data_IF_837336033361
#
_entry.id   IF_837336033361
#
_cell.length_a   1.000
_cell.length_b   1.000
_cell.length_c   1.000
_cell.angle_alpha   90.00
_cell.angle_beta   90.00
_cell.angle_gamma   90.00
#
_symmetry.space_group_name_H-M   'P 1'
#
loop_
_entity.id
_entity.type
_entity.pdbx_description
1 polymer ?
#
# COMPACT_ATOMS: atom_id res chain seq x y z
N UNK A 1 -6.38 40.16 10.04
CA UNK A 1 -4.76 39.64 9.64
C UNK A 1 -4.63 39.66 8.13
N UNK A 2 -5.96 39.32 7.61
CA UNK A 2 -6.34 39.60 6.14
C UNK A 2 -6.32 41.39 5.18
N UNK A 3 -6.80 42.16 6.66
CA UNK A 3 -7.16 43.43 6.37
C UNK A 3 -5.75 44.64 6.30
N UNK A 4 -4.90 43.75 7.06
CA UNK A 4 -3.30 44.30 7.05
C UNK A 4 -2.52 43.87 6.06
N UNK A 5 -2.63 43.43 5.13
CA UNK A 5 -1.96 42.65 3.95
C UNK A 5 -2.17 44.05 2.50
N UNK A 6 -1.14 43.79 2.28
CA UNK A 6 -0.78 44.85 1.29
C UNK A 6 -1.93 44.47 -0.08
N UNK A 7 -2.46 45.57 -0.97
CA UNK A 7 -3.77 44.94 -1.87
C UNK A 7 -3.25 44.26 -3.13
N UNK A 8 -1.56 43.98 -3.28
CA UNK A 8 -1.55 43.28 -4.17
C UNK A 8 -1.14 41.57 -3.58
N UNK A 9 -1.48 41.43 -2.41
CA UNK A 9 -1.13 40.07 -1.17
C UNK A 9 -2.56 39.55 -1.66
N UNK A 10 -2.47 37.94 -1.53
CA UNK A 10 -3.54 37.58 -1.54
C UNK A 10 -3.13 36.28 -0.28
N UNK A 11 -3.99 35.47 0.01
CA UNK A 11 -3.56 34.65 1.06
C UNK A 11 -4.31 32.88 0.41
N UNK A 12 -3.20 31.77 0.14
CA UNK A 12 -3.00 30.74 -0.63
C UNK A 12 -3.39 29.64 0.32
N UNK A 13 -4.94 29.31 0.62
CA UNK A 13 -4.94 28.29 1.82
C UNK A 13 -4.74 26.55 0.29
N UNK A 14 -4.03 25.52 1.25
CA UNK A 14 -3.85 24.57 0.55
C UNK A 14 -4.72 23.34 1.74
N UNK A 15 -5.55 22.71 1.46
CA UNK A 15 -5.96 21.60 1.86
C UNK A 15 -4.70 20.42 2.00
N UNK A 16 -4.80 19.18 3.36
CA UNK A 16 -4.65 17.86 3.31
C UNK A 16 -4.72 17.32 2.19
N UNK A 17 -3.01 16.85 1.77
CA UNK A 17 -3.13 15.69 0.33
C UNK A 17 -2.98 16.40 -1.15
N UNK A 18 -3.00 17.91 -0.93
CA UNK A 18 -2.99 19.03 -1.93
C UNK A 18 -1.85 19.60 -2.37
N UNK A 19 -1.79 19.52 -3.64
CA UNK A 19 -0.61 20.33 -4.65
C UNK A 19 -1.38 21.61 -5.49
N UNK A 20 -0.53 22.65 -5.43
CA UNK A 20 -0.58 23.94 -6.16
C UNK A 20 0.20 23.77 -7.09
N UNK A 21 0.68 23.45 -8.43
CA UNK A 21 1.65 23.71 -9.10
C UNK A 21 1.33 25.18 -9.95
N UNK A 22 2.47 25.77 -10.07
CA UNK A 22 2.41 27.30 -10.48
C UNK A 22 3.36 27.25 -12.09
N UNK A 23 3.38 27.29 -13.01
CA UNK A 23 3.75 27.40 -14.19
C UNK A 23 3.65 28.73 -14.19
N UNK A 24 5.01 29.14 -14.04
CA UNK A 24 5.33 31.13 -14.85
C UNK A 24 4.97 30.96 -16.47
N UNK A 25 5.61 30.08 -16.88
CA UNK A 25 6.08 30.22 -18.61
C UNK A 25 4.49 29.92 -19.04
N UNK A 26 3.72 29.20 -19.04
CA UNK A 26 2.78 29.56 -19.47
C UNK A 26 1.44 29.99 -18.49
N UNK A 27 1.58 30.48 -17.65
CA UNK A 27 0.96 31.38 -16.52
C UNK A 27 -0.52 30.28 -16.11
N UNK A 28 -0.42 29.27 -15.98
CA UNK A 28 -1.04 28.53 -15.36
C UNK A 28 -1.00 28.19 -13.95
N UNK A 29 -2.42 28.06 -13.27
CA UNK A 29 -1.97 26.60 -11.85
C UNK A 29 -2.38 25.76 -12.02
N UNK A 30 -2.09 24.61 -11.50
CA UNK A 30 -2.58 23.53 -11.61
C UNK A 30 -3.18 22.82 -10.07
N UNK A 31 -4.33 22.50 -10.05
CA UNK A 31 -4.48 21.36 -8.63
C UNK A 31 -4.55 20.44 -8.90
N UNK A 32 -3.27 19.22 -7.97
CA UNK A 32 -3.44 17.83 -7.66
C UNK A 32 -3.55 17.19 -6.11
N UNK A 33 -4.00 16.25 -6.01
CA UNK A 33 -4.06 15.31 -4.95
C UNK A 33 -5.60 15.26 -4.31
N UNK A 34 -5.68 14.85 -2.99
CA UNK A 34 -7.49 15.04 -3.04
C UNK A 34 -8.19 15.52 -2.37
N UNK A 35 -7.48 16.71 -2.32
CA UNK A 35 -8.56 17.86 -1.47
C UNK A 35 -8.17 19.29 -2.34
N UNK A 36 -8.73 20.56 -2.11
CA UNK A 36 -8.62 21.23 -2.87
C UNK A 36 -7.93 22.90 -2.58
N UNK A 37 -7.76 23.54 -3.53
CA UNK A 37 -7.13 25.17 -3.37
C UNK A 37 -7.97 26.17 -3.18
N UNK A 38 -7.71 26.86 -2.02
CA UNK A 38 -8.60 27.81 -1.98
C UNK A 38 -7.74 29.64 -2.06
N UNK A 39 -8.42 30.50 -2.72
CA UNK A 39 -7.34 31.68 -2.81
C UNK A 39 -8.65 32.71 -1.76
N UNK A 40 -8.18 33.39 -1.23
CA UNK A 40 -8.15 34.56 -0.27
C UNK A 40 -8.05 35.51 -0.20
N UNK A 41 -8.35 36.33 -0.98
CA UNK A 41 -8.32 38.10 -0.85
C UNK A 41 -9.53 39.53 -0.47
N UNK A 42 -9.22 39.81 0.60
CA UNK A 42 -9.82 40.94 0.76
C UNK A 42 -11.43 40.52 0.90
N UNK A 43 -11.87 39.47 1.43
CA UNK A 43 -13.50 39.17 1.99
C UNK A 43 -13.58 37.96 1.15
N UNK A 44 -13.00 38.03 0.00
CA UNK A 44 -13.54 37.04 -1.42
C UNK A 44 -13.05 35.77 -1.04
N UNK A 45 -13.43 34.46 -1.66
CA UNK A 45 -13.21 33.30 -1.38
C UNK A 45 -13.19 32.39 -2.57
N UNK A 46 -12.21 32.12 -3.02
CA UNK A 46 -12.90 31.22 -4.37
C UNK A 46 -11.78 30.01 -4.34
N UNK A 47 -12.53 28.64 -4.29
CA UNK A 47 -12.05 27.25 -4.38
C UNK A 47 -11.96 26.66 -5.56
N UNK A 48 -10.78 25.94 -5.80
CA UNK A 48 -10.73 25.01 -6.66
C UNK A 48 -10.05 23.71 -6.48
N UNK A 49 -10.70 22.70 -6.83
CA UNK A 49 -10.97 21.14 -6.69
C UNK A 49 -9.58 20.39 -7.65
N UNK A 50 -9.35 19.36 -7.05
CA UNK A 50 -8.12 18.67 -7.50
C UNK A 50 -8.84 18.08 -9.35
N UNK A 51 -7.86 18.57 -10.14
CA UNK A 51 -7.72 18.23 -10.98
C UNK A 51 -7.93 19.90 -12.29
N UNK A 52 -8.33 20.66 -11.44
CA UNK A 52 -8.68 22.21 -12.26
C UNK A 52 -7.28 22.66 -12.41
N UNK A 53 -7.34 23.03 -13.79
CA UNK A 53 -5.93 23.89 -14.56
C UNK A 53 -6.68 25.58 -14.44
N UNK A 54 -6.30 26.61 -13.97
CA UNK A 54 -6.58 27.68 -14.23
C UNK A 54 -5.70 28.60 -14.41
N UNK A 55 -5.49 29.75 -15.02
CA UNK A 55 -4.75 31.05 -15.65
C UNK A 55 -4.28 31.64 -13.89
N UNK A 56 -3.04 31.89 -14.02
CA UNK A 56 -3.02 32.58 -12.73
C UNK A 56 -3.27 34.20 -12.58
N UNK A 57 -3.49 35.09 -13.53
CA UNK A 57 -3.96 35.90 -13.76
C UNK A 57 -5.38 35.91 -12.57
N UNK A 58 -6.26 34.68 -12.66
CA UNK A 58 -7.07 34.59 -10.86
C UNK A 58 -6.40 34.65 -10.01
N UNK A 59 -5.33 34.12 -10.02
CA UNK A 59 -4.29 34.86 -8.32
C UNK A 59 -4.57 36.28 -8.58
N UNK A 60 -3.93 36.30 -8.97
CA UNK A 60 -3.75 37.84 -9.27
C UNK A 60 -4.82 38.64 -9.28
N UNK A 61 -5.63 38.83 -9.71
CA UNK A 61 -7.03 39.30 -10.09
C UNK A 61 -7.86 39.52 -9.44
N UNK A 62 -8.39 38.19 -8.48
CA UNK A 62 -9.51 38.05 -7.49
C UNK A 62 -10.43 38.11 -8.19
N UNK A 63 -11.13 39.06 -9.53
CA UNK A 63 -12.48 38.56 -9.87
C UNK A 63 -13.06 38.02 -10.63
N UNK A 64 -14.21 37.65 -10.67
CA UNK A 64 -15.31 36.69 -10.81
C UNK A 64 -15.79 36.49 -12.16
N UNK A 65 -14.81 37.44 -12.99
CA UNK A 65 -16.11 38.60 -14.42
C UNK A 65 -15.82 37.43 -15.55
N UNK A 66 -15.47 36.41 -15.39
CA UNK A 66 -15.48 35.83 -17.34
C UNK A 66 -15.60 34.24 -16.84
N UNK A 67 -16.97 33.59 -17.23
CA UNK A 67 -17.19 32.02 -17.45
C UNK A 67 -16.18 31.27 -18.25
N UNK A 68 -15.04 30.80 -17.40
CA UNK A 68 -14.09 29.77 -18.31
C UNK A 68 -14.72 28.69 -18.53
N UNK A 69 -14.69 28.36 -20.12
CA UNK A 69 -15.47 27.47 -20.86
C UNK A 69 -14.17 26.43 -20.82
N UNK A 70 -13.95 25.20 -20.55
CA UNK A 70 -12.84 23.98 -20.29
C UNK A 70 -12.47 24.01 -21.88
N UNK A 71 -11.35 24.53 -22.40
CA UNK A 71 -10.76 24.31 -23.21
C UNK A 71 -9.89 23.46 -23.23
N UNK A 72 -10.13 22.11 -23.61
CA UNK A 72 -9.17 20.96 -23.45
C UNK A 72 -7.67 21.50 -24.30
N UNK A 73 -7.12 21.93 -23.83
CA UNK A 73 -5.35 22.66 -24.26
C UNK A 73 -4.45 20.91 -23.93
N UNK A 74 -4.23 21.08 -25.41
CA UNK A 74 -3.10 19.82 -25.50
C UNK A 74 -1.92 20.24 -24.89
N UNK A 75 -1.44 18.93 -24.37
CA UNK A 75 -0.25 19.39 -23.87
C UNK A 75 0.94 19.56 -24.90
N UNK A 76 2.25 20.44 -24.58
CA UNK A 76 3.19 20.38 -25.16
C UNK A 76 3.77 21.79 -24.28
N UNK A 77 5.14 21.76 -23.14
CA UNK A 77 6.09 20.80 -23.00
C UNK A 77 6.78 20.83 -21.69
N UNK A 78 6.72 20.18 -20.65
CA UNK A 78 7.97 20.23 -19.82
C UNK A 78 8.62 18.86 -19.70
N UNK A 79 9.50 18.85 -20.41
CA UNK A 79 9.64 17.14 -20.93
C UNK A 79 10.97 16.77 -20.09
N UNK A 80 11.80 17.81 -20.14
CA UNK A 80 13.03 17.02 -20.14
C UNK A 80 13.31 16.90 -18.08
N UNK A 81 12.43 17.22 -17.39
CA UNK A 81 12.94 17.05 -15.94
C UNK A 81 11.70 16.36 -15.07
N UNK A 82 10.70 16.48 -16.09
CA UNK A 82 9.75 15.21 -15.21
C UNK A 82 10.00 13.93 -16.03
N UNK A 83 10.35 14.18 -16.96
CA UNK A 83 10.47 12.75 -17.61
C UNK A 83 11.33 11.79 -16.34
N UNK A 84 12.59 11.85 -15.83
CA UNK A 84 13.20 10.98 -14.74
C UNK A 84 12.58 10.94 -13.69
N UNK A 85 11.40 11.26 -13.02
CA UNK A 85 9.85 11.47 -11.89
C UNK A 85 9.38 10.42 -11.79
N UNK A 86 8.73 10.72 -13.25
CA UNK A 86 7.56 9.76 -14.01
C UNK A 86 7.88 8.35 -14.02
N UNK A 87 9.15 7.93 -14.39
CA UNK A 87 9.27 6.34 -14.63
C UNK A 87 9.79 5.72 -12.82
N UNK A 88 10.47 6.63 -11.93
CA UNK A 88 10.73 5.85 -10.44
C UNK A 88 9.32 5.68 -10.07
N UNK A 89 8.59 6.90 -9.78
CA UNK A 89 7.24 7.08 -8.87
C UNK A 89 5.78 5.83 -10.40
N UNK A 90 6.59 5.47 -11.14
CA UNK A 90 5.75 4.46 -12.11
C UNK A 90 6.06 2.67 -11.46
N UNK A 91 7.53 3.00 -11.71
CA UNK A 91 7.92 1.42 -11.07
C UNK A 91 7.76 1.30 -9.59
N UNK A 92 7.83 2.25 -8.75
CA UNK A 92 7.15 1.75 -7.72
C UNK A 92 5.43 1.58 -7.57
N UNK A 93 4.85 2.68 -8.17
CA UNK A 93 3.15 1.71 -8.23
C UNK A 93 3.45 0.64 -8.82
N UNK A 94 3.98 0.00 -9.85
CA UNK A 94 4.33 -1.00 -10.25
C UNK A 94 4.29 -2.53 -9.58
N UNK A 95 5.72 -2.02 -8.38
CA UNK A 95 6.27 -2.86 -7.31
C UNK A 95 4.81 -3.16 -6.12
N UNK A 96 4.13 -2.23 -6.21
CA UNK A 96 3.27 -2.19 -4.46
C UNK A 96 1.84 -3.02 -5.56
N UNK A 97 1.48 -2.72 -6.54
CA UNK A 97 0.23 -3.43 -7.21
C UNK A 97 0.91 -5.02 -7.47
N UNK A 98 2.12 -5.22 -8.00
CA UNK A 98 2.60 -6.36 -7.74
C UNK A 98 2.38 -7.11 -6.52
N UNK A 99 2.66 -6.79 -5.53
CA UNK A 99 2.59 -7.15 -4.23
C UNK A 99 1.49 -7.51 -3.58
N UNK A 100 0.49 -6.40 -4.26
CA UNK A 100 -0.97 -6.30 -3.57
C UNK A 100 -1.33 -7.62 -4.67
N UNK A 101 -1.29 -7.97 -5.69
CA UNK A 101 -1.75 -9.27 -6.47
C UNK A 101 -0.38 -10.67 -5.72
N UNK A 102 -0.10 -10.85 -5.59
CA UNK A 102 0.79 -11.49 -4.67
C UNK A 102 0.12 -11.63 -3.51
N UNK A 103 0.14 -10.89 -2.23
CA UNK A 103 -0.17 -10.83 -1.36
C UNK A 103 -1.85 -11.18 -1.39
N UNK A 104 -2.80 -11.15 -2.68
CA UNK A 104 -4.05 -11.60 -2.73
C UNK A 104 -4.56 -13.04 -3.55
N UNK A 105 -3.37 -13.31 -3.97
CA UNK A 105 -3.03 -14.87 -4.56
C UNK A 105 -2.41 -15.79 -3.32
N UNK A 106 -2.11 -15.09 -2.10
CA UNK A 106 -1.03 -16.32 -1.05
C UNK A 106 0.43 -16.44 -2.00
N UNK A 107 0.82 -16.14 -2.38
CA UNK A 107 2.12 -16.33 -3.15
C UNK A 107 3.20 -15.22 -2.70
N UNK A 108 3.57 -15.74 -1.42
CA UNK A 108 4.73 -14.70 -0.17
C UNK A 108 5.92 -15.10 -0.81
N UNK A 109 5.90 -15.73 -1.87
CA UNK A 109 7.23 -15.82 -3.09
C UNK A 109 7.34 -14.20 -3.69
N UNK A 110 6.54 -14.00 -4.67
CA UNK A 110 6.23 -13.19 -5.44
C UNK A 110 6.14 -11.92 -4.64
N UNK A 111 5.19 -11.82 -3.31
CA UNK A 111 5.11 -10.45 -2.40
C UNK A 111 6.63 -10.33 -1.83
N UNK A 112 7.41 -11.19 -1.35
CA UNK A 112 8.65 -10.95 -1.15
C UNK A 112 9.81 -10.61 -2.52
N UNK A 113 9.56 -11.00 -3.25
CA UNK A 113 10.62 -10.57 -5.36
C UNK A 113 9.73 -8.99 -5.26
N UNK A 114 8.36 -8.36 -5.23
CA UNK A 114 8.07 -7.20 -5.26
C UNK A 114 8.55 -6.33 -4.29
N UNK A 115 8.91 -6.75 -2.79
CA UNK A 115 10.18 -5.53 -2.26
C UNK A 115 10.88 -5.87 -2.63
N UNK A 116 11.91 -6.89 -2.63
CA UNK A 116 13.24 -6.91 -3.52
C UNK A 116 13.66 -5.72 -4.57
N UNK A 117 12.31 -5.99 -5.54
CA UNK A 117 12.22 -5.23 -7.15
C UNK A 117 11.89 -4.15 -6.59
N UNK A 118 11.26 -3.58 -5.47
CA UNK A 118 11.14 -1.71 -4.98
C UNK A 118 12.55 -1.44 -4.47
N UNK A 119 13.17 -2.22 -3.37
CA UNK A 119 14.75 -2.04 -2.94
C UNK A 119 16.01 -1.83 -4.21
N UNK A 120 15.82 -2.35 -5.06
CA UNK A 120 16.78 -2.67 -5.97
C UNK A 120 16.33 -1.63 -6.62
N UNK A 121 15.17 -1.51 -7.32
CA UNK A 121 14.62 0.08 -8.09
C UNK A 121 14.96 1.41 -7.33
N UNK A 122 15.21 1.66 -5.72
CA UNK A 122 15.16 2.37 -5.01
C UNK A 122 16.84 2.89 -4.97
N UNK A 123 18.00 1.41 -5.15
CA UNK A 123 18.88 1.35 -4.99
C UNK A 123 19.36 2.40 -6.69
N UNK A 124 19.35 1.82 -7.49
CA UNK A 124 19.66 2.12 -8.89
C UNK A 124 19.62 3.25 -9.08
N UNK A 125 18.36 3.82 -8.62
CA UNK A 125 17.85 5.38 -8.72
C UNK A 125 18.43 6.45 -7.45
N UNK A 126 19.46 5.83 -6.78
CA UNK A 126 19.79 6.76 -5.68
C UNK A 126 20.90 7.48 -6.24
N UNK A 127 21.73 7.63 -7.71
CA UNK A 127 22.48 8.06 -8.19
C UNK A 127 22.12 9.45 -8.88
N UNK A 128 20.49 9.50 -9.16
CA UNK A 128 19.53 10.33 -9.66
C UNK A 128 19.49 11.25 -8.44
N UNK A 129 19.23 12.71 -8.96
CA UNK A 129 18.87 13.68 -8.24
C UNK A 129 17.21 13.40 -7.81
N UNK A 130 17.14 13.04 -6.53
CA UNK A 130 15.67 12.50 -5.97
C UNK A 130 14.86 13.94 -5.57
N UNK A 131 13.98 14.20 -5.87
CA UNK A 131 13.58 15.22 -5.01
C UNK A 131 12.93 15.00 -3.27
N UNK A 132 12.78 15.36 -2.21
CA UNK A 132 12.90 14.94 -1.30
C UNK A 132 11.14 13.89 -0.81
N UNK A 133 10.34 14.36 -1.07
CA UNK A 133 8.95 13.36 -1.80
C UNK A 133 9.01 12.55 -2.60
N UNK A 134 9.77 11.53 -3.42
CA UNK A 134 10.27 10.55 -4.62
C UNK A 134 10.42 10.12 -3.30
N UNK A 135 11.65 10.15 -2.56
CA UNK A 135 12.26 9.51 -2.10
C UNK A 135 11.24 8.85 -0.48
N UNK A 136 10.85 9.27 0.21
CA UNK A 136 9.71 9.54 0.99
C UNK A 136 8.61 8.42 1.06
N UNK A 137 8.09 8.55 -0.58
CA UNK A 137 7.05 7.56 -1.22
C UNK A 137 7.87 6.18 -1.48
N UNK A 138 8.69 6.41 -1.74
CA UNK A 138 9.08 4.73 -2.21
C UNK A 138 9.81 4.25 -1.10
N UNK A 139 9.83 4.72 0.54
CA UNK A 139 10.30 4.18 1.47
C UNK A 139 8.81 3.78 2.33
N UNK A 140 7.87 4.76 2.36
CA UNK A 140 6.93 4.14 2.66
C UNK A 140 6.28 3.23 2.17
N UNK A 141 6.39 3.11 1.12
CA UNK A 141 5.76 1.89 -0.15
C UNK A 141 6.80 0.36 0.65
N UNK A 142 7.64 0.82 0.58
CA UNK A 142 8.22 -0.14 1.18
C UNK A 142 8.48 -0.60 2.54
N UNK A 143 7.97 -0.03 3.55
CA UNK A 143 7.94 -0.39 4.89
C UNK A 143 6.21 -0.99 4.74
N UNK A 144 5.11 -0.20 3.78
CA UNK A 144 4.00 -0.68 4.01
C UNK A 144 3.99 -2.69 3.49
N UNK A 145 4.91 -2.65 3.01
CA UNK A 145 5.45 -4.34 2.18
C UNK A 145 5.66 -4.86 3.41
N UNK A 146 6.71 -4.37 3.81
CA UNK A 146 7.48 -5.32 5.02
C UNK A 146 6.39 -5.10 6.20
N UNK A 147 5.58 -4.36 6.50
CA UNK A 147 4.33 -4.79 7.71
C UNK A 147 3.64 -5.66 7.29
N UNK A 148 2.85 -5.66 6.23
CA UNK A 148 2.07 -6.64 5.93
C UNK A 148 2.55 -7.51 5.60
N UNK A 149 3.78 -8.12 5.05
CA UNK A 149 4.56 -9.26 4.87
C UNK A 149 4.66 -9.97 6.81
N UNK A 150 5.19 -8.75 7.74
CA UNK A 150 5.16 -9.52 8.92
C UNK A 150 3.54 -9.55 9.70
N UNK A 151 2.67 -9.18 9.03
CA UNK A 151 1.25 -9.32 9.65
C UNK A 151 1.00 -10.79 8.88
N UNK A 152 1.06 -10.92 8.00
CA UNK A 152 0.42 -12.53 7.48
C UNK A 152 1.42 -13.36 7.88
N UNK A 153 2.82 -13.66 7.90
CA UNK A 153 3.49 -14.54 8.44
C UNK A 153 3.16 -14.53 9.76
N UNK A 154 2.90 -13.91 10.79
CA UNK A 154 2.76 -14.33 12.21
C UNK A 154 1.69 -15.48 12.04
N UNK A 155 1.01 -15.94 11.49
CA UNK A 155 0.27 -17.12 11.28
C UNK A 155 0.99 -18.32 11.03
N UNK A 156 2.45 -18.09 9.87
CA UNK A 156 2.56 -18.36 9.06
C UNK A 156 3.83 -19.15 9.83
N UNK A 157 4.65 -18.52 10.82
CA UNK A 157 5.38 -18.61 11.69
C UNK A 157 5.41 -19.58 12.76
N UNK A 158 4.09 -19.52 13.24
CA UNK A 158 4.03 -21.12 13.92
C UNK A 158 4.20 -22.18 13.94
N UNK A 159 4.62 -22.71 15.18
CA UNK A 159 5.34 -23.91 14.84
C UNK A 159 3.99 -24.92 14.65
N UNK A 160 4.42 -25.72 13.67
CA UNK A 160 3.33 -26.65 12.38
C UNK A 160 2.96 -27.60 13.11
N UNK A 161 3.53 -28.20 14.31
CA UNK A 161 3.31 -28.90 15.20
C UNK A 161 2.06 -28.13 16.08
N UNK A 162 2.22 -27.06 16.72
CA UNK A 162 0.95 -26.47 17.73
C UNK A 162 -0.14 -26.11 16.58
N UNK A 163 -0.34 -26.33 15.38
CA UNK A 163 -1.16 -25.29 15.14
C UNK A 163 -2.07 -26.82 14.62
N UNK A 164 -1.14 -27.86 14.10
CA UNK A 164 -1.86 -29.50 14.23
C UNK A 164 -2.61 -30.35 15.48
N UNK A 165 -1.73 -29.50 16.25
CA UNK A 165 -1.97 -30.32 17.79
C UNK A 165 -3.46 -30.80 17.88
N UNK A 166 -4.51 -29.75 17.92
CA UNK A 166 -5.99 -29.97 18.79
C UNK A 166 -6.59 -30.72 17.43
N UNK A 167 -6.28 -31.50 16.04
CA UNK A 167 -6.97 -31.82 15.93
C UNK A 167 -6.13 -33.14 15.36
N UNK A 168 -4.98 -33.28 15.99
CA UNK A 168 -3.95 -35.15 16.14
C UNK A 168 -4.69 -35.39 17.37
N UNK A 169 -4.58 -34.58 18.50
CA UNK A 169 -5.25 -35.05 19.71
C UNK A 169 -6.84 -35.21 19.70
N UNK A 170 -7.96 -34.73 18.92
CA UNK A 170 -9.33 -35.19 18.90
C UNK A 170 -9.12 -36.38 18.07
N UNK A 171 -8.36 -36.67 17.47
CA UNK A 171 -7.63 -38.03 16.55
C UNK A 171 -7.41 -38.87 17.28
N UNK A 172 -6.54 -38.67 18.20
CA UNK A 172 -6.22 -39.77 19.15
C UNK A 172 -6.95 -40.43 20.23
N UNK A 173 -7.79 -39.44 20.88
CA UNK A 173 -8.97 -39.51 21.50
C UNK A 173 -10.00 -40.26 20.71
N UNK A 174 -10.48 -40.09 19.22
CA UNK A 174 -11.29 -40.64 18.86
C UNK A 174 -11.07 -42.35 18.67
N UNK A 175 -9.62 -42.52 18.55
CA UNK A 175 -9.30 -43.88 18.54
C UNK A 175 -8.94 -44.34 20.14
N UNK A 176 -8.93 -43.59 20.96
CA UNK A 176 -9.06 -44.39 22.18
C UNK A 176 -10.20 -44.44 22.52
N UNK A 177 -11.53 -43.80 22.09
CA UNK A 177 -12.74 -44.50 22.48
C UNK A 177 -13.22 -45.27 21.61
N UNK A 178 -12.47 -45.47 20.71
CA UNK A 178 -12.76 -46.94 19.61
C UNK A 178 -12.67 -47.60 20.03
N UNK A 179 -11.15 -48.13 20.89
CA UNK A 179 -10.88 -48.93 21.42
C UNK A 179 -11.14 -49.42 22.77
N UNK A 180 -11.88 -48.52 23.50
CA UNK A 180 -12.39 -49.10 24.38
C UNK A 180 -14.20 -49.52 24.29
N UNK A 181 -14.37 -49.10 23.04
CA UNK A 181 -15.59 -49.63 22.47
C UNK A 181 -15.30 -51.17 21.45
N UNK A 182 -14.35 -51.50 21.42
CA UNK A 182 -13.88 -52.66 20.51
C UNK A 182 -13.92 -52.80 19.58
N UNK A 183 -13.94 -51.39 18.79
CA UNK A 183 -14.35 -50.78 17.37
C UNK A 183 -12.86 -51.14 16.65
N UNK A 184 -12.00 -52.49 17.04
CA UNK A 184 -10.46 -52.31 16.74
C UNK A 184 -10.34 -51.89 14.85
N UNK A 185 -11.11 -52.16 14.15
CA UNK A 185 -11.07 -51.59 12.76
C UNK A 185 -11.60 -50.16 12.65
N UNK A 186 -11.91 -49.67 13.18
CA UNK A 186 -11.92 -48.33 13.49
C UNK A 186 -10.91 -47.73 13.99
N UNK A 187 -10.18 -48.07 14.98
CA UNK A 187 -8.87 -47.58 15.76
C UNK A 187 -7.91 -47.54 14.96
N UNK A 188 -7.74 -48.25 14.33
CA UNK A 188 -6.14 -48.91 12.81
C UNK A 188 -7.06 -48.03 12.18
N UNK A 189 -7.92 -48.12 11.38
CA UNK A 189 -7.62 -47.16 10.09
C UNK A 189 -7.51 -45.38 10.61
N UNK A 190 -7.96 -44.86 12.02
CA UNK A 190 -7.16 -43.54 12.19
C UNK A 190 -6.20 -43.59 12.46
N UNK A 191 -5.55 -44.61 12.87
CA UNK A 191 -3.69 -44.91 13.53
C UNK A 191 -2.71 -44.77 11.86
N UNK A 192 -3.60 -45.47 10.98
CA UNK A 192 -2.96 -45.85 9.33
C UNK A 192 -3.07 -44.22 8.52
N UNK A 193 -4.13 -43.54 9.06
CA UNK A 193 -4.37 -42.46 8.46
C UNK A 193 -3.31 -41.24 8.73
N UNK A 194 -3.67 -41.34 10.43
CA UNK A 194 -2.52 -40.31 10.76
C UNK A 194 -1.37 -40.85 10.48
N UNK A 195 -0.42 -42.09 10.37
CA UNK A 195 0.87 -42.19 9.60
C UNK A 195 0.92 -41.92 8.14
N UNK A 196 -0.09 -42.53 7.47
CA UNK A 196 -0.18 -41.41 6.08
C UNK A 196 -0.01 -40.32 5.95
N UNK A 197 -0.43 -39.15 6.82
CA UNK A 197 -0.10 -37.39 6.76
C UNK A 197 0.70 -37.42 7.42
N UNK A 198 1.97 -38.23 7.88
CA UNK A 198 3.19 -37.94 8.20
C UNK A 198 3.15 -38.06 9.92
N UNK A 199 2.16 -38.15 10.65
CA UNK A 199 2.18 -38.18 12.13
C UNK A 199 2.78 -39.58 12.54
N UNK A 200 3.98 -39.64 13.29
CA UNK A 200 4.23 -40.99 13.56
C UNK A 200 3.93 -41.00 15.76
N UNK A 201 2.90 -42.01 15.66
CA UNK A 201 2.30 -42.27 17.49
C UNK A 201 3.30 -42.94 17.85
N UNK A 202 3.61 -42.39 19.54
CA UNK A 202 4.42 -43.18 20.08
C UNK A 202 3.26 -43.37 21.28
N UNK A 203 2.98 -44.51 22.11
CA UNK A 203 2.57 -44.95 23.15
C UNK A 203 3.83 -44.63 24.44
N UNK A 204 3.50 -44.15 25.25
CA UNK A 204 4.27 -43.98 26.51
C UNK A 204 3.68 -44.24 27.68
N UNK A 205 4.05 -44.66 29.04
CA UNK A 205 3.14 -44.98 30.40
C UNK A 205 2.55 -43.80 30.75
N UNK A 206 2.96 -42.44 30.44
CA UNK A 206 1.94 -41.05 30.39
C UNK A 206 1.06 -40.83 29.76
N UNK A 207 0.78 -41.67 28.75
CA UNK A 207 0.21 -41.42 27.83
C UNK A 207 0.49 -41.50 26.02
N UNK A 208 -0.23 -40.71 24.80
CA UNK A 208 0.20 -40.86 23.25
C UNK A 208 0.83 -40.04 23.68
N UNK A 209 2.25 -39.91 22.85
CA UNK A 209 2.60 -38.73 22.35
C UNK A 209 3.15 -38.83 20.75
N UNK A 210 3.04 -37.93 19.95
CA UNK A 210 3.27 -37.85 18.55
C UNK A 210 4.02 -36.74 18.52
N UNK A 211 5.06 -36.95 16.90
CA UNK A 211 5.79 -36.35 16.21
C UNK A 211 5.41 -36.32 14.54
N UNK A 212 5.77 -35.28 14.05
CA UNK A 212 6.01 -35.33 12.42
C UNK A 212 7.46 -35.41 11.86
#
# INVERSE_FOLDING_TARGET
MEEQLPADVFILGVDEHTACILDLDTDTATVTGLGAVTIRRHGHSTRFESGAAVPLDIFRSGDDSRPYTPSSVTRTEGAEVREAAAPFLDGVRAAEKHFDDAMAAGDARGAVKAVLDLDDLVAEWAHETFSADEEAQARAALRSMVTRLGEAADNGLRDPTEVIAPYVDALLEARQRARNEQRFTDADAIRDRLLAAGVEIRDTPSGTDWGR
#
